data_IF_609542308937
#
_entry.id   IF_609542308937
#
_cell.length_a   1.000
_cell.length_b   1.000
_cell.length_c   1.000
_cell.angle_alpha   90.00
_cell.angle_beta   90.00
_cell.angle_gamma   90.00
#
_symmetry.space_group_name_H-M   'P 1'
#
loop_
_entity.id
_entity.type
_entity.pdbx_description
1 polymer ?
#
# COMPACT_ATOMS: atom_id res chain seq x y z
N UNK A 1 -18.01 -17.81 5.45
CA UNK A 1 -16.99 -16.97 6.39
C UNK A 1 -15.67 -16.99 5.70
N UNK A 2 -15.19 -16.00 5.56
CA UNK A 2 -13.69 -15.72 4.71
C UNK A 2 -12.99 -15.87 5.91
N UNK A 3 -11.78 -15.95 5.90
CA UNK A 3 -10.08 -16.20 6.54
C UNK A 3 -9.58 -14.87 6.84
N UNK A 4 -9.83 -13.40 5.57
CA UNK A 4 -9.01 -12.85 6.04
C UNK A 4 -10.30 -11.96 5.14
N UNK A 5 -9.85 -9.93 6.11
CA UNK A 5 -10.91 -9.18 5.23
C UNK A 5 -11.25 -9.05 3.55
N UNK A 6 -12.01 -8.44 3.87
CA UNK A 6 -12.11 -8.24 2.38
C UNK A 6 -10.93 -7.08 1.93
N UNK A 7 -10.89 -6.80 0.81
CA UNK A 7 -9.58 -5.76 0.08
C UNK A 7 -10.09 -4.49 0.53
N UNK A 8 -11.64 -4.58 0.09
CA UNK A 8 -12.38 -3.12 0.43
C UNK A 8 -12.26 -2.78 1.61
N UNK A 9 -12.21 -3.94 3.06
CA UNK A 9 -12.55 -3.90 4.10
C UNK A 9 -10.48 -2.95 4.80
N UNK A 10 -9.88 -2.77 4.18
CA UNK A 10 -8.48 -3.31 4.22
C UNK A 10 -8.26 -1.46 3.90
N UNK A 11 -8.88 -1.36 2.75
CA UNK A 11 -8.97 0.16 2.13
C UNK A 11 -9.85 1.14 2.79
N UNK A 12 -10.96 0.95 4.15
CA UNK A 12 -11.32 1.36 4.64
C UNK A 12 -10.77 1.43 6.42
N UNK A 13 -9.80 0.29 6.73
CA UNK A 13 -9.09 1.32 7.88
C UNK A 13 -8.25 1.73 7.28
N UNK A 14 -7.06 1.84 6.26
CA UNK A 14 -6.12 2.77 6.12
C UNK A 14 -6.43 4.30 5.70
N UNK A 15 -7.69 4.39 5.06
CA UNK A 15 -8.89 5.80 5.26
C UNK A 15 -9.03 6.26 6.51
N UNK A 16 -9.21 5.28 7.28
CA UNK A 16 -9.58 5.79 8.56
C UNK A 16 -8.01 6.50 9.13
N UNK A 17 -7.05 5.90 9.27
CA UNK A 17 -6.02 5.95 9.62
C UNK A 17 -5.30 7.40 9.08
N UNK A 18 -5.54 7.39 7.87
CA UNK A 18 -5.41 9.10 7.18
C UNK A 18 -5.94 10.11 7.23
N UNK A 19 -7.07 9.54 7.62
CA UNK A 19 -8.16 11.16 7.92
C UNK A 19 -7.83 11.09 9.70
N UNK A 20 -7.31 10.11 10.13
CA UNK A 20 -7.71 10.74 11.80
C UNK A 20 -5.73 10.96 12.06
N UNK A 21 -4.70 10.54 11.67
CA UNK A 21 -3.50 10.95 11.62
C UNK A 21 -2.97 11.86 10.33
N UNK A 22 -4.08 11.76 9.14
CA UNK A 22 -3.21 13.13 8.03
C UNK A 22 -4.55 13.87 7.37
N UNK A 23 -5.07 14.35 8.08
CA UNK A 23 -6.50 14.80 7.76
C UNK A 23 -6.23 15.61 6.59
N UNK A 24 -5.32 16.52 6.18
CA UNK A 24 -4.84 17.18 4.65
C UNK A 24 -3.88 16.67 3.78
N UNK A 25 -3.82 14.72 3.99
CA UNK A 25 -2.55 14.20 3.05
C UNK A 25 -3.21 14.54 1.70
N UNK A 26 -1.97 14.32 0.63
CA UNK A 26 -2.47 14.41 -0.65
C UNK A 26 -2.04 13.29 -1.12
N UNK A 27 -3.02 11.65 -1.66
CA UNK A 27 -2.67 10.51 -2.08
C UNK A 27 -2.79 10.25 -3.11
N UNK A 28 -1.70 10.09 -3.27
CA UNK A 28 -0.97 9.04 -4.54
C UNK A 28 -1.54 7.67 -4.74
N UNK A 29 -2.09 7.04 -5.65
CA UNK A 29 -2.67 5.49 -5.77
C UNK A 29 -2.10 5.21 -6.61
N UNK A 30 -1.40 3.99 -6.34
CA UNK A 30 -0.88 2.82 -7.39
C UNK A 30 -1.64 1.78 -7.45
N UNK A 31 -2.26 0.91 -8.45
CA UNK A 31 -3.41 -0.02 -8.29
C UNK A 31 -3.27 -1.12 -9.45
N UNK A 32 -3.50 -2.52 -9.42
CA UNK A 32 -3.51 -3.43 -10.21
C UNK A 32 -4.77 -2.89 -11.50
N UNK A 33 -4.56 -3.03 -12.28
CA UNK A 33 -6.10 -2.90 -13.02
C UNK A 33 -6.99 -4.08 -13.27
N UNK A 34 -7.21 -4.44 -12.41
CA UNK A 34 -8.34 -5.47 -12.04
C UNK A 34 -9.29 -5.69 -10.60
N UNK A 35 -10.06 -6.38 -10.86
CA UNK A 35 -10.70 -6.22 -10.00
C UNK A 35 -10.46 -6.17 -8.27
N UNK A 36 -9.35 -6.61 -7.98
CA UNK A 36 -8.60 -6.55 -6.72
C UNK A 36 -8.19 -5.68 -6.28
N UNK A 37 -7.20 -4.66 -7.68
CA UNK A 37 -6.69 -3.31 -7.65
C UNK A 37 -8.18 -2.18 -7.24
N UNK A 38 -8.71 -2.32 -8.03
CA UNK A 38 -9.89 -1.38 -7.88
C UNK A 38 -11.15 -1.89 -6.80
N UNK A 39 -11.07 -2.80 -6.20
CA UNK A 39 -11.98 -2.94 -4.68
C UNK A 39 -10.94 -2.33 -3.54
N UNK A 40 -9.57 -2.31 -3.40
CA UNK A 40 -8.90 -1.60 -2.76
C UNK A 40 -8.99 -0.06 -2.91
N UNK A 41 -9.26 0.33 -4.47
CA UNK A 41 -9.19 1.73 -4.21
C UNK A 41 -10.73 2.58 -4.18
N UNK A 42 -11.84 1.13 -4.36
CA UNK A 42 -13.22 1.53 -3.80
C UNK A 42 -12.91 1.90 -2.52
N UNK A 43 -12.78 0.42 -1.42
CA UNK A 43 -12.61 0.94 -0.27
C UNK A 43 -11.92 1.42 0.36
N UNK A 44 -10.71 2.29 0.15
CA UNK A 44 -10.39 3.63 0.03
C UNK A 44 -11.03 4.78 -0.19
N UNK A 45 -11.61 4.94 -0.92
CA UNK A 45 -12.53 6.14 -1.31
C UNK A 45 -13.98 6.39 -0.45
N UNK A 46 -14.33 5.04 -0.49
CA UNK A 46 -15.51 5.18 0.70
C UNK A 46 -15.30 5.48 2.03
N UNK A 47 -14.00 4.86 2.28
CA UNK A 47 -13.67 5.31 3.75
C UNK A 47 -13.14 7.15 3.60
N UNK A 48 -12.67 7.56 2.74
CA UNK A 48 -12.31 8.82 3.06
C UNK A 48 -14.03 8.98 2.75
N UNK A 49 -14.55 9.26 2.22
CA UNK A 49 -15.91 9.26 1.68
C UNK A 49 -15.84 11.17 0.99
N UNK A 50 -16.66 12.08 1.52
CA UNK A 50 -16.73 13.26 0.58
C UNK A 50 -15.21 14.44 0.43
N UNK A 51 -14.33 13.61 1.32
CA UNK A 51 -12.90 13.73 1.34
C UNK A 51 -12.27 13.28 0.54
N UNK A 52 -12.58 12.43 -0.51
CA UNK A 52 -11.97 11.30 -1.57
C UNK A 52 -11.45 12.34 -2.61
N UNK A 53 -12.51 13.08 -3.28
CA UNK A 53 -12.08 14.20 -4.01
C UNK A 53 -11.00 15.17 -3.92
N UNK A 54 -10.44 15.42 -2.52
CA UNK A 54 -9.67 16.71 -2.50
C UNK A 54 -8.28 15.94 -2.18
N UNK A 55 -8.39 14.64 -1.82
CA UNK A 55 -7.39 13.88 -0.79
C UNK A 55 -6.89 13.36 -2.15
N UNK A 56 -7.21 12.50 -2.71
CA UNK A 56 -6.74 11.65 -3.74
C UNK A 56 -6.42 12.98 -5.11
N UNK A 57 -4.55 12.96 -5.36
CA UNK A 57 -4.50 13.97 -6.36
C UNK A 57 -3.92 13.38 -7.60
N UNK A 58 -3.68 11.89 -7.38
CA UNK A 58 -2.95 10.62 -8.47
C UNK A 58 -4.00 9.32 -8.44
N UNK A 59 -4.01 9.01 -9.55
CA UNK A 59 -4.67 7.72 -9.56
C UNK A 59 -3.88 7.19 -10.80
N UNK A 60 -2.94 5.77 -10.59
CA UNK A 60 -2.14 5.24 -11.70
C UNK A 60 -2.12 4.07 -11.85
N UNK A 61 -2.62 3.17 -12.64
CA UNK A 61 -2.60 1.77 -12.53
C UNK A 61 -1.49 0.98 -13.90
N UNK A 62 -1.66 -0.11 -13.16
CA UNK A 62 -0.63 -1.14 -14.16
C UNK A 62 -1.15 -2.29 -14.59
N UNK A 63 -0.59 -2.90 -15.34
CA UNK A 63 -1.04 -4.16 -15.72
C UNK A 63 -0.14 -5.89 -15.56
N UNK A 64 -0.85 -6.82 -15.34
CA UNK A 64 0.13 -7.90 -14.59
C UNK A 64 1.26 -8.36 -15.63
N UNK A 65 1.09 -7.78 -16.78
CA UNK A 65 2.08 -8.04 -18.33
C UNK A 65 3.54 -6.77 -18.01
N UNK A 66 2.94 -5.83 -17.37
CA UNK A 66 3.72 -4.59 -17.81
C UNK A 66 5.41 -5.68 -16.82
N UNK A 67 6.58 -5.17 -17.41
CA UNK A 67 7.44 -5.16 -16.78
C UNK A 67 7.84 -4.66 -15.87
N UNK A 68 7.99 -3.10 -15.80
CA UNK A 68 8.30 -2.27 -14.89
C UNK A 68 7.49 -1.10 -14.64
N UNK A 69 7.11 -0.36 -13.20
CA UNK A 69 5.87 0.62 -13.22
C UNK A 69 6.79 1.42 -12.79
N UNK A 70 8.33 2.20 -13.20
CA UNK A 70 8.65 2.87 -12.91
C UNK A 70 7.95 4.77 -13.07
N UNK A 71 7.34 4.40 -14.49
CA UNK A 71 6.28 5.78 -14.85
C UNK A 71 5.84 6.06 -13.93
N UNK A 72 4.87 5.04 -13.51
CA UNK A 72 3.38 5.31 -12.31
C UNK A 72 3.92 6.15 -11.24
N UNK A 73 5.57 5.36 -10.57
CA UNK A 73 6.09 6.36 -9.68
C UNK A 73 6.72 7.43 -9.73
N UNK A 74 6.97 7.90 -10.84
CA UNK A 74 7.64 9.53 -11.20
C UNK A 74 6.51 10.11 -11.51
N UNK A 75 5.56 9.28 -11.90
CA UNK A 75 3.97 10.42 -12.28
C UNK A 75 3.42 10.77 -10.85
N UNK A 76 3.93 9.87 -9.61
CA UNK A 76 3.16 9.91 -8.80
C UNK A 76 3.87 10.87 -7.92
N UNK A 77 5.57 10.75 -7.48
CA UNK A 77 6.00 12.31 -7.62
C UNK A 77 5.73 13.22 -8.04
N UNK A 78 5.43 13.34 -8.97
CA UNK A 78 5.20 14.53 -10.06
C UNK A 78 3.87 15.27 -9.58
N UNK A 79 2.75 14.59 -9.43
CA UNK A 79 1.56 14.94 -8.39
C UNK A 79 1.58 15.79 -7.14
N UNK A 80 3.04 15.67 -6.34
CA UNK A 80 2.86 15.93 -5.13
C UNK A 80 2.09 15.47 -4.41
N UNK A 81 2.29 14.26 -3.89
CA UNK A 81 1.05 13.47 -3.40
C UNK A 81 2.39 13.09 -2.21
N UNK A 82 2.15 13.22 -1.01
CA UNK A 82 2.87 13.06 0.44
C UNK A 82 2.90 12.03 1.03
N UNK A 83 1.20 10.87 0.69
CA UNK A 83 0.91 9.70 1.07
C UNK A 83 0.59 8.76 -0.29
N UNK A 84 1.54 7.53 -0.21
CA UNK A 84 1.84 6.61 -0.97
C UNK A 84 0.72 5.35 -1.20
N UNK A 85 -0.60 5.10 -1.61
CA UNK A 85 -1.09 3.97 -1.42
C UNK A 85 -0.63 2.69 -2.66
N UNK A 86 0.09 2.06 -1.78
CA UNK A 86 0.42 0.88 -2.79
C UNK A 86 -0.46 -0.39 -3.13
N UNK A 87 -1.14 -0.24 -3.75
CA UNK A 87 -2.32 -1.54 -4.32
C UNK A 87 -1.45 -2.44 -5.34
N UNK A 88 -0.05 -3.04 -4.83
CA UNK A 88 0.34 -3.65 -5.93
C UNK A 88 0.77 -5.43 -5.68
N UNK A 89 1.04 -6.35 -6.39
CA UNK A 89 1.24 -7.38 -6.07
C UNK A 89 2.90 -7.43 -5.96
N UNK A 90 3.35 -9.00 -4.88
CA UNK A 90 4.77 -8.67 -4.47
C UNK A 90 6.00 -8.30 -5.78
N UNK A 91 5.64 -9.05 -6.59
CA UNK A 91 6.55 -8.50 -8.03
C UNK A 91 6.88 -6.68 -8.13
N UNK A 92 5.83 -6.08 -8.45
CA UNK A 92 5.38 -4.69 -8.37
C UNK A 92 5.65 -4.07 -7.35
N UNK A 93 5.16 -4.47 -5.90
CA UNK A 93 5.58 -3.58 -4.27
C UNK A 93 6.98 -3.50 -4.49
N UNK A 94 8.00 -4.71 -4.77
CA UNK A 94 9.29 -4.37 -4.61
C UNK A 94 9.48 -3.94 -5.62
N UNK A 95 8.83 -3.22 -6.88
CA UNK A 95 9.76 -2.33 -7.32
C UNK A 95 9.18 -0.90 -7.11
N UNK A 96 7.92 -0.86 -6.75
CA UNK A 96 7.28 0.43 -6.65
C UNK A 96 8.34 0.90 -5.08
N UNK A 97 8.36 0.09 -4.18
CA UNK A 97 9.27 0.54 -3.16
C UNK A 97 11.02 1.11 -3.20
N UNK A 98 11.33 0.15 -4.37
CA UNK A 98 12.68 0.14 -4.74
C UNK A 98 12.46 1.51 -5.56
N UNK A 99 12.10 1.71 -6.56
CA UNK A 99 11.93 3.13 -7.21
C UNK A 99 11.34 4.27 -6.70
N UNK A 100 10.75 4.10 -5.31
CA UNK A 100 10.57 5.65 -5.01
C UNK A 100 11.59 5.78 -3.83
N UNK A 101 12.70 5.37 -3.64
CA UNK A 101 13.76 5.05 -3.06
C UNK A 101 14.58 5.78 -3.92
N UNK A 102 14.75 5.36 -5.11
CA UNK A 102 15.88 5.66 -5.40
C UNK A 102 15.73 7.00 -6.27
N UNK A 103 14.91 7.56 -6.46
CA UNK A 103 14.47 8.92 -6.97
C UNK A 103 14.30 9.81 -5.90
N UNK A 104 14.37 9.42 -4.31
CA UNK A 104 14.01 10.06 -3.34
C UNK A 104 12.89 10.50 -2.87
N UNK A 105 12.00 10.22 -3.38
CA UNK A 105 10.59 10.20 -3.16
C UNK A 105 10.35 9.29 -1.74
N UNK A 106 9.71 10.40 -0.47
CA UNK A 106 9.59 10.02 0.68
C UNK A 106 8.25 9.93 1.28
N UNK A 107 6.99 9.51 0.34
CA UNK A 107 6.15 9.84 1.12
C UNK A 107 5.81 9.14 2.33
N UNK A 108 4.55 9.05 3.25
CA UNK A 108 3.97 8.23 4.19
C UNK A 108 3.56 7.12 3.39
N UNK A 109 4.13 5.54 2.94
CA UNK A 109 4.05 4.31 2.10
C UNK A 109 2.91 3.72 3.25
N UNK A 110 1.58 3.29 2.65
CA UNK A 110 0.65 2.44 2.87
C UNK A 110 0.88 1.35 1.66
N UNK A 111 1.35 0.08 2.16
CA UNK A 111 1.22 -1.30 1.28
C UNK A 111 0.22 -1.83 2.22
N UNK A 112 -0.15 -2.65 0.46
CA UNK A 112 -1.27 -3.70 0.98
C UNK A 112 -0.87 -5.00 1.99
N UNK A 113 -2.03 -5.55 2.43
CA UNK A 113 -1.37 -6.86 2.84
C UNK A 113 -1.08 -7.73 2.17
N UNK A 114 -0.96 -7.88 0.75
CA UNK A 114 -1.26 -9.25 0.31
C UNK A 114 0.61 -9.50 -0.35
N UNK A 115 0.87 -7.96 -0.01
CA UNK A 115 2.41 -7.63 -0.82
C UNK A 115 3.84 -7.50 0.55
N UNK A 116 3.07 -8.00 2.30
CA UNK A 116 3.69 -7.13 2.95
C UNK A 116 5.18 -8.13 3.07
N UNK A 117 4.89 -9.06 2.90
CA UNK A 117 6.21 -9.99 3.27
C UNK A 117 7.49 -9.58 3.33
N UNK A 118 8.21 -10.01 4.51
CA UNK A 118 9.60 -9.41 4.78
C UNK A 118 10.57 -10.05 4.04
N UNK A 119 10.51 -11.18 3.84
CA UNK A 119 11.51 -12.21 2.89
C UNK A 119 10.79 -12.01 1.31
N UNK A 120 10.12 -12.02 0.69
CA UNK A 120 9.76 -11.86 -1.02
C UNK A 120 9.44 -10.38 -0.97
N UNK A 121 9.36 -9.74 -0.59
CA UNK A 121 8.97 -8.53 -1.18
C UNK A 121 9.96 -7.64 -0.51
N UNK A 122 10.26 -7.10 0.66
CA UNK A 122 10.78 -6.30 1.61
C UNK A 122 12.50 -6.14 1.35
N UNK A 123 12.75 -7.52 1.81
CA UNK A 123 14.07 -7.69 1.29
C UNK A 123 14.94 -7.65 -0.04
N UNK A 124 13.65 -7.86 -0.94
CA UNK A 124 14.61 -7.87 -2.78
C UNK A 124 14.14 -6.21 -2.79
N UNK A 125 13.01 -5.41 -2.21
CA UNK A 125 13.17 -4.01 -2.45
C UNK A 125 14.16 -3.37 -1.70
N UNK A 126 15.01 -3.67 -0.80
CA UNK A 126 16.03 -3.51 0.16
C UNK A 126 15.47 -3.00 1.51
N UNK A 127 16.07 -3.22 2.29
CA UNK A 127 15.60 -2.76 3.74
C UNK A 127 15.51 -1.58 4.23
N UNK A 128 16.50 -1.20 3.39
CA UNK A 128 16.44 0.53 4.12
C UNK A 128 15.58 1.27 3.12
N UNK A 129 15.42 0.79 1.84
CA UNK A 129 14.07 1.59 1.09
C UNK A 129 12.48 1.03 1.59
N UNK A 130 12.64 -0.22 2.70
CA UNK A 130 11.42 -0.80 2.90
C UNK A 130 10.99 0.44 4.74
N UNK A 131 11.96 1.10 5.14
CA UNK A 131 11.66 1.53 6.29
C UNK A 131 10.66 2.89 6.46
N UNK A 132 9.68 2.50 7.48
CA UNK A 132 8.71 3.16 7.78
C UNK A 132 7.66 2.67 6.47
N UNK A 133 7.04 1.68 5.80
CA UNK A 133 6.04 1.17 5.18
C UNK A 133 5.07 1.16 6.78
N UNK A 134 3.93 1.29 6.01
CA UNK A 134 2.66 1.33 7.25
C UNK A 134 2.00 0.41 6.36
N UNK A 135 1.69 -1.13 6.71
CA UNK A 135 0.41 -2.05 6.25
C UNK A 135 0.03 -3.00 7.27
N UNK A 136 -0.82 -3.80 7.02
CA UNK A 136 -2.14 -3.91 7.97
C UNK A 136 -1.24 -5.73 7.45
N UNK A 137 -2.16 -6.40 9.00
CA UNK A 137 -1.98 -7.95 8.96
C UNK A 137 -3.22 -8.57 9.46
N UNK A 138 -3.55 -9.69 9.20
CA UNK A 138 -4.82 -9.77 9.64
C UNK A 138 -4.30 -11.73 10.60
N UNK A 139 -2.94 -11.76 10.25
CA UNK A 139 -2.29 -12.90 11.01
C UNK A 139 -1.10 -12.67 12.36
N UNK A 140 -1.14 -13.55 13.33
CA UNK A 140 0.26 -12.99 14.40
C UNK A 140 1.20 -13.34 13.20
N UNK A 141 2.33 -12.43 13.62
CA UNK A 141 4.00 -12.67 12.82
C UNK A 141 4.44 -13.60 13.32
N UNK A 142 4.70 -15.23 13.29
CA UNK A 142 5.19 -16.05 13.46
C UNK A 142 6.71 -16.04 13.79
N UNK A 143 7.17 -14.96 13.30
CA UNK A 143 8.56 -14.32 13.65
C UNK A 143 8.56 -13.45 14.98
N UNK A 144 7.75 -13.04 15.54
CA UNK A 144 7.19 -12.30 16.74
C UNK A 144 7.46 -12.96 17.84
N UNK A 145 8.93 -12.88 19.08
CA UNK A 145 8.68 -13.36 20.37
C UNK A 145 7.70 -13.11 21.13
N UNK A 146 6.83 -11.84 20.60
CA UNK A 146 5.45 -11.77 22.09
C UNK A 146 4.61 -13.14 21.40
N UNK A 147 4.80 -13.85 20.22
CA UNK A 147 3.20 -14.83 20.02
C UNK A 147 3.89 -15.90 20.03
N UNK A 148 4.83 -16.39 20.73
CA UNK A 148 5.51 -17.81 20.22
C UNK A 148 5.07 -18.94 21.76
N UNK A 149 4.49 -18.05 22.76
CA UNK A 149 3.90 -19.02 23.61
C UNK A 149 2.05 -18.78 23.17
N UNK A 150 1.96 -17.88 22.40
CA UNK A 150 0.49 -18.20 21.84
C UNK A 150 -0.39 -19.68 21.82
N UNK A 151 -0.54 -20.36 22.46
CA UNK A 151 -1.17 -21.36 21.78
C UNK A 151 -2.26 -21.74 20.89
N UNK A 152 -2.71 -20.48 20.33
CA UNK A 152 -3.47 -20.81 19.11
C UNK A 152 -2.89 -21.02 17.90
N UNK A 153 -1.15 -21.25 18.08
CA UNK A 153 -0.59 -21.28 16.69
C UNK A 153 -0.22 -22.36 17.22
#
# INVERSE_FOLDING_TARGET
MGWQPTYQTEGHIYAKYILDKMPNAKIGILFQNDDYGKDYVKGLKDGLGSKAANMIVAEVSYETTDTTIDSQIVSLQASGADVFYDVTIPKFAAQAIRKAYDIGWKPTHFLNSVSNSVGSVLKPAGLDASKGLITSEYEKDPTDPTWQNDKAY
#
